data_IF_191840609180
#
_entry.id   IF_191840609180
#
_cell.length_a   1.000
_cell.length_b   1.000
_cell.length_c   1.000
_cell.angle_alpha   90.00
_cell.angle_beta   90.00
_cell.angle_gamma   90.00
#
_symmetry.space_group_name_H-M   'P 1'
#
loop_
_entity.id
_entity.type
_entity.pdbx_description
1 polymer ?
#
# COMPACT_ATOMS: atom_id res chain seq x y z
N UNK A 1 -27.94 -32.04 12.46
CA UNK A 1 -27.17 -31.44 10.88
C UNK A 1 -25.72 -30.95 11.02
N UNK A 2 -24.59 -30.93 10.90
CA UNK A 2 -23.01 -30.23 10.47
C UNK A 2 -23.33 -28.96 9.67
N UNK A 3 -23.28 -28.03 10.69
CA UNK A 3 -23.01 -26.72 9.74
C UNK A 3 -21.92 -26.97 8.83
N UNK A 4 -22.44 -26.39 7.85
CA UNK A 4 -20.96 -26.21 6.64
C UNK A 4 -20.26 -25.71 6.69
N UNK A 5 -18.70 -25.16 6.60
CA UNK A 5 -18.02 -24.36 7.01
C UNK A 5 -17.73 -23.05 6.70
N UNK A 6 -19.08 -23.07 5.71
CA UNK A 6 -19.48 -22.19 4.46
C UNK A 6 -20.15 -20.93 5.92
N UNK A 7 -21.22 -21.58 6.35
CA UNK A 7 -22.41 -21.27 7.08
C UNK A 7 -21.41 -20.80 8.46
N UNK A 8 -20.41 -21.71 8.96
CA UNK A 8 -19.63 -20.63 10.36
C UNK A 8 -18.79 -19.62 10.22
N UNK A 9 -18.19 -20.07 8.69
CA UNK A 9 -17.41 -18.35 8.43
C UNK A 9 -18.64 -17.72 8.13
N UNK A 10 -19.58 -17.77 7.59
CA UNK A 10 -20.99 -16.48 6.97
C UNK A 10 -21.16 -16.31 9.29
N UNK A 11 -21.39 -17.29 9.62
CA UNK A 11 -21.54 -16.99 11.31
C UNK A 11 -20.26 -15.77 11.80
N UNK A 12 -19.12 -15.70 11.53
CA UNK A 12 -18.21 -15.32 12.32
C UNK A 12 -17.74 -14.26 11.43
N UNK A 13 -17.92 -13.69 10.20
CA UNK A 13 -18.30 -12.23 9.14
C UNK A 13 -19.34 -11.63 10.19
N UNK A 14 -20.32 -12.03 10.27
CA UNK A 14 -21.53 -11.30 10.58
C UNK A 14 -21.49 -11.23 12.23
N UNK A 15 -20.76 -11.92 13.07
CA UNK A 15 -20.55 -11.45 14.29
C UNK A 15 -19.87 -10.41 14.60
N UNK A 16 -18.81 -9.83 14.20
CA UNK A 16 -18.68 -8.56 14.51
C UNK A 16 -19.45 -7.55 13.70
N UNK A 17 -20.59 -7.07 14.64
CA UNK A 17 -21.74 -6.23 14.37
C UNK A 17 -21.02 -5.16 13.99
N UNK A 18 -21.26 -4.46 12.56
CA UNK A 18 -20.88 -3.54 12.08
C UNK A 18 -21.51 -2.45 12.88
N UNK A 19 -22.19 -2.63 13.54
CA UNK A 19 -22.84 -1.44 14.66
C UNK A 19 -22.35 -0.63 15.78
N UNK A 20 -21.49 -1.45 16.05
CA UNK A 20 -20.26 -0.92 17.44
C UNK A 20 -19.44 0.03 16.78
N UNK A 21 -20.19 0.67 16.34
CA UNK A 21 -18.99 2.48 15.84
C UNK A 21 -18.32 2.95 17.47
N UNK A 22 -19.05 2.72 18.44
CA UNK A 22 -18.59 2.98 19.94
C UNK A 22 -17.45 2.74 20.17
N UNK A 23 -17.07 1.49 20.45
CA UNK A 23 -15.87 0.48 20.18
C UNK A 23 -14.65 1.50 19.61
N UNK A 24 -14.94 1.69 18.16
CA UNK A 24 -14.39 2.09 17.06
C UNK A 24 -13.62 3.77 17.44
N UNK A 25 -14.81 4.34 18.33
CA UNK A 25 -14.70 5.46 19.00
C UNK A 25 -13.88 6.17 20.00
N UNK A 26 -14.00 4.73 20.77
CA UNK A 26 -12.61 4.90 21.96
C UNK A 26 -11.38 4.29 21.32
N UNK A 27 -11.37 3.07 20.71
CA UNK A 27 -10.08 3.09 19.81
C UNK A 27 -9.46 3.89 19.23
N UNK A 28 -10.11 5.29 18.89
CA UNK A 28 -9.82 6.25 17.83
C UNK A 28 -8.97 6.91 19.08
N UNK A 29 -9.58 7.12 20.55
CA UNK A 29 -8.70 7.86 21.46
C UNK A 29 -7.63 7.38 21.94
N UNK A 30 -7.47 6.39 22.34
CA UNK A 30 -6.53 5.52 22.70
C UNK A 30 -5.34 5.37 21.67
N UNK A 31 -5.46 4.73 20.70
CA UNK A 31 -4.81 4.76 19.80
C UNK A 31 -4.70 5.31 18.49
N UNK A 32 -4.18 6.81 18.68
CA UNK A 32 -4.72 8.01 17.66
C UNK A 32 -3.71 7.56 16.05
N UNK A 33 -2.82 6.97 16.43
CA UNK A 33 -1.50 7.04 15.53
C UNK A 33 -1.59 5.27 15.00
N UNK A 34 -2.42 4.28 15.34
CA UNK A 34 -3.03 3.21 14.66
C UNK A 34 -3.76 3.51 13.33
N UNK A 35 -4.69 4.17 13.61
CA UNK A 35 -5.65 4.69 12.12
C UNK A 35 -4.97 5.96 11.63
N UNK A 36 -4.59 5.44 10.29
CA UNK A 36 -4.32 6.99 9.17
C UNK A 36 -5.46 7.01 8.97
N UNK A 37 -6.59 6.72 9.37
CA UNK A 37 -7.97 7.32 9.29
C UNK A 37 -8.24 8.50 9.58
N UNK A 38 -7.16 9.12 10.65
CA UNK A 38 -7.25 11.12 10.89
C UNK A 38 -6.19 11.48 10.01
N UNK A 39 -5.78 10.91 9.33
CA UNK A 39 -5.11 12.05 8.14
C UNK A 39 -6.50 12.33 7.26
N UNK A 40 -7.28 11.64 6.78
CA UNK A 40 -8.81 11.92 5.69
C UNK A 40 -9.54 13.17 6.56
N UNK A 41 -9.77 12.76 8.20
CA UNK A 41 -10.45 13.39 8.90
C UNK A 41 -9.84 14.81 8.95
N UNK A 42 -8.47 15.51 9.03
CA UNK A 42 -8.27 16.57 9.07
C UNK A 42 -8.15 17.82 8.44
N UNK A 43 -9.27 17.23 6.98
CA UNK A 43 -8.93 18.32 5.70
C UNK A 43 -10.63 18.75 5.62
N UNK A 44 -10.45 19.62 5.09
CA UNK A 44 -12.27 19.64 4.24
C UNK A 44 -12.20 18.74 2.83
N UNK A 45 -13.51 18.54 2.69
CA UNK A 45 -13.53 17.94 1.37
C UNK A 45 -12.79 18.42 0.04
N UNK A 46 -12.72 20.02 0.03
CA UNK A 46 -12.38 20.23 -0.51
C UNK A 46 -10.87 21.00 -1.00
N UNK A 47 -10.01 20.55 0.62
CA UNK A 47 -8.18 20.72 0.36
C UNK A 47 -7.89 19.20 0.40
N UNK A 48 -8.81 17.58 0.91
CA UNK A 48 -8.70 16.76 0.26
C UNK A 48 -8.56 16.56 -1.41
N UNK A 49 -9.16 16.85 -1.85
CA UNK A 49 -9.45 16.87 -3.52
C UNK A 49 -8.57 17.63 -3.68
N UNK A 50 -8.34 18.68 -3.56
CA UNK A 50 -6.73 19.60 -4.08
C UNK A 50 -5.56 18.30 -3.63
N UNK A 51 -5.19 17.78 -2.69
CA UNK A 51 -4.58 17.14 -2.77
C UNK A 51 -4.07 15.58 -3.10
N UNK A 52 -5.45 14.79 -2.47
CA UNK A 52 -5.64 14.37 -4.27
C UNK A 52 -5.47 14.20 -5.47
N UNK A 53 -5.52 15.73 -6.19
CA UNK A 53 -5.13 16.02 -7.56
C UNK A 53 -3.93 16.18 -7.64
N UNK A 54 -3.13 15.90 -6.72
CA UNK A 54 -1.21 16.11 -6.35
C UNK A 54 -0.59 15.08 -6.85
N UNK A 55 -1.62 13.79 -6.71
CA UNK A 55 -1.44 12.16 -6.50
C UNK A 55 -2.00 11.64 -7.92
N UNK A 56 -0.29 11.06 -8.77
CA UNK A 56 -0.33 10.55 -9.81
C UNK A 56 -1.84 9.33 -9.42
N UNK A 57 -1.90 8.72 -8.58
CA UNK A 57 -2.70 7.33 -8.48
C UNK A 57 -4.48 7.69 -8.04
N UNK A 58 -4.37 8.45 -7.60
CA UNK A 58 -5.35 8.56 -6.00
C UNK A 58 -6.60 8.89 -6.75
N UNK A 59 -6.93 9.84 -7.85
CA UNK A 59 -8.57 9.70 -8.35
C UNK A 59 -8.97 8.46 -8.65
N UNK A 60 -7.98 7.64 -9.02
CA UNK A 60 -8.63 6.25 -8.86
C UNK A 60 -9.95 5.61 -7.67
N UNK A 61 -8.31 5.84 -6.36
CA UNK A 61 -8.89 5.65 -4.97
C UNK A 61 -10.45 6.58 -4.22
N UNK A 62 -9.91 7.69 -4.72
CA UNK A 62 -11.37 8.70 -4.40
C UNK A 62 -12.42 8.14 -4.92
N UNK A 63 -12.81 8.15 -5.81
CA UNK A 63 -13.60 7.55 -6.89
C UNK A 63 -14.18 6.45 -5.89
N UNK A 64 -13.09 5.15 -5.85
CA UNK A 64 -13.42 4.18 -5.56
C UNK A 64 -13.88 3.96 -3.78
N UNK A 65 -13.70 5.41 -3.09
CA UNK A 65 -13.76 4.92 -1.98
C UNK A 65 -16.01 5.58 -1.80
N UNK A 66 -15.60 6.84 -2.86
CA UNK A 66 -16.95 7.43 -2.61
C UNK A 66 -18.17 7.16 -3.24
N UNK A 67 -17.75 6.41 -4.64
CA UNK A 67 -19.53 5.31 -4.88
C UNK A 67 -19.45 4.62 -3.94
N UNK A 68 -18.72 3.88 -3.27
CA UNK A 68 -19.17 2.69 -2.54
C UNK A 68 -20.56 3.31 -1.42
N UNK A 69 -20.21 4.28 -1.20
CA UNK A 69 -21.43 5.41 -0.21
C UNK A 69 -22.60 5.76 -0.77
N UNK A 70 -22.45 5.89 -2.50
CA UNK A 70 -23.91 6.32 -3.11
C UNK A 70 -24.25 4.98 -3.67
N UNK A 71 -23.58 3.76 -4.09
CA UNK A 71 -24.28 2.50 -4.32
C UNK A 71 -25.03 1.86 -3.22
N UNK A 72 -25.09 2.43 -1.63
CA UNK A 72 -25.33 1.71 -0.17
C UNK A 72 -26.71 2.58 -0.53
N UNK A 73 -27.32 3.60 -1.07
CA UNK A 73 -28.70 3.88 -0.83
C UNK A 73 -29.70 3.45 -2.27
N UNK A 74 -29.18 3.08 -3.30
CA UNK A 74 -29.95 2.80 -4.08
C UNK A 74 -30.56 1.16 -3.31
N UNK A 75 -31.34 1.22 -2.39
CA UNK A 75 -31.82 -0.49 -1.97
C UNK A 75 -32.06 -1.14 -3.51
N UNK A 76 -31.29 -2.14 -3.67
CA UNK A 76 -31.70 -3.34 -4.79
C UNK A 76 -33.13 -3.57 -4.83
N UNK A 77 -33.92 -3.27 -5.37
CA UNK A 77 -35.19 -3.41 -6.13
C UNK A 77 -34.91 -5.06 -6.08
N UNK A 78 -36.04 -5.73 -4.76
CA UNK A 78 -35.66 -6.88 -4.92
C UNK A 78 -35.99 -8.41 -5.84
N UNK A 79 -35.23 -7.83 -7.13
CA UNK A 79 -35.38 -9.07 -8.36
C UNK A 79 -35.63 -10.09 -7.98
N UNK A 80 -36.86 -10.36 -8.38
CA UNK A 80 -37.02 -12.39 -7.92
C UNK A 80 -35.87 -13.29 -9.01
N UNK A 81 -35.51 -14.23 -8.19
CA UNK A 81 -34.38 -14.79 -8.21
C UNK A 81 -34.57 -15.32 -10.12
N UNK A 82 -35.68 -15.58 -10.23
CA UNK A 82 -36.12 -15.86 -11.63
C UNK A 82 -35.59 -15.00 -12.81
N UNK A 83 -35.54 -13.84 -12.42
CA UNK A 83 -35.21 -12.66 -13.29
C UNK A 83 -33.89 -12.30 -13.54
N UNK A 84 -32.86 -12.88 -12.71
CA UNK A 84 -31.51 -12.67 -12.26
C UNK A 84 -30.90 -13.56 -13.04
N UNK A 85 -31.49 -14.70 -13.32
CA UNK A 85 -30.98 -16.18 -14.32
C UNK A 85 -31.63 -15.97 -15.64
N UNK A 86 -32.58 -15.06 -15.86
CA UNK A 86 -32.64 -14.88 -17.15
C UNK A 86 -31.94 -13.79 -17.84
N UNK A 87 -31.38 -13.16 -17.16
CA UNK A 87 -30.69 -11.67 -17.20
C UNK A 87 -29.22 -12.39 -17.21
N UNK A 88 -28.44 -13.21 -16.83
CA UNK A 88 -27.09 -14.26 -17.09
C UNK A 88 -27.41 -14.92 -18.04
N UNK A 89 -28.29 -15.80 -18.52
CA UNK A 89 -28.51 -16.66 -19.51
C UNK A 89 -28.57 -15.85 -21.08
N UNK A 90 -28.98 -14.53 -20.92
CA UNK A 90 -28.72 -13.50 -22.12
C UNK A 90 -27.56 -12.69 -22.55
N UNK A 91 -26.86 -12.92 -21.25
CA UNK A 91 -25.23 -12.07 -21.20
C UNK A 91 -24.08 -13.66 -21.16
N UNK A 92 -24.79 -14.68 -20.98
CA UNK A 92 -23.58 -15.78 -21.52
C UNK A 92 -23.86 -15.73 -23.51
N UNK A 93 -25.25 -16.01 -23.32
CA UNK A 93 -25.45 -16.18 -25.20
C UNK A 93 -25.26 -15.22 -26.02
N UNK A 94 -25.06 -13.74 -25.36
CA UNK A 94 -24.53 -12.08 -25.61
C UNK A 94 -23.17 -12.68 -26.37
N UNK A 95 -22.03 -13.47 -24.94
CA UNK A 95 -21.07 -13.59 -24.70
C UNK A 95 -19.92 -14.76 -26.08
N UNK A 96 -21.23 -15.70 -25.57
CA UNK A 96 -20.45 -16.90 -27.01
C UNK A 96 -21.15 -16.41 -28.36
N UNK A 97 -21.87 -15.60 -28.35
CA UNK A 97 -22.40 -15.21 -30.38
C UNK A 97 -21.14 -14.06 -30.55
N UNK A 98 -20.66 -13.27 -29.28
CA UNK A 98 -19.80 -12.71 -29.72
C UNK A 98 -18.49 -12.82 -29.82
N UNK A 99 -18.05 -14.02 -29.06
CA UNK A 99 -16.46 -15.30 -28.95
C UNK A 99 -15.48 -13.46 -28.90
N UNK A 100 -15.02 -12.76 -27.62
CA UNK A 100 -14.10 -11.81 -27.92
C UNK A 100 -12.95 -12.21 -27.68
N UNK A 101 -11.93 -11.77 -29.18
CA UNK A 101 -10.75 -12.39 -29.13
C UNK A 101 -10.05 -11.29 -27.99
N UNK A 102 -9.08 -11.62 -27.34
CA UNK A 102 -7.99 -10.69 -26.85
C UNK A 102 -6.87 -10.43 -27.51
N UNK A 103 -7.04 -9.10 -28.28
CA UNK A 103 -5.85 -8.68 -29.46
C UNK A 103 -4.98 -8.50 -28.76
N UNK A 104 -4.02 -9.52 -29.29
CA UNK A 104 -2.25 -9.04 -29.20
C UNK A 104 -1.77 -8.10 -29.30
N UNK A 105 -1.59 -6.80 -27.56
CA UNK A 105 -0.60 -6.07 -28.29
C UNK A 105 0.36 -6.42 -29.64
N UNK A 106 0.26 -5.16 -29.90
CA UNK A 106 1.29 -4.61 -30.96
C UNK A 106 2.95 -4.47 -30.46
N UNK A 107 3.60 -5.45 -30.74
CA UNK A 107 4.51 -5.47 -30.45
C UNK A 107 5.50 -4.24 -30.81
N UNK A 108 5.79 -3.39 -30.22
CA UNK A 108 6.40 -2.13 -30.25
C UNK A 108 7.91 -2.17 -30.83
N UNK A 109 9.07 -1.56 -31.15
CA UNK A 109 9.86 -1.42 -31.53
C UNK A 109 10.59 -1.21 -29.96
N UNK A 110 10.28 -0.86 -29.05
CA UNK A 110 11.01 -0.40 -27.75
C UNK A 110 10.66 -1.43 -27.34
N UNK A 111 10.42 -3.09 -27.50
CA UNK A 111 10.69 -4.08 -26.92
C UNK A 111 11.50 -5.51 -27.40
N UNK A 112 12.53 -5.21 -28.07
CA UNK A 112 13.89 -5.62 -28.08
C UNK A 112 14.56 -4.92 -27.36
N UNK A 113 14.53 -4.37 -26.46
CA UNK A 113 15.70 -3.90 -25.70
C UNK A 113 16.34 -5.08 -24.48
N UNK A 114 17.50 -5.55 -24.48
CA UNK A 114 17.72 -6.49 -23.41
C UNK A 114 17.23 -6.36 -22.15
N UNK A 115 16.23 -7.20 -21.72
CA UNK A 115 15.84 -6.89 -20.26
C UNK A 115 17.19 -7.27 -19.54
N UNK A 116 17.35 -6.37 -18.62
CA UNK A 116 18.99 -6.11 -17.70
C UNK A 116 18.23 -7.20 -16.61
N UNK A 117 18.77 -8.16 -16.08
CA UNK A 117 18.87 -8.81 -15.25
C UNK A 117 19.18 -7.69 -13.65
N UNK A 118 17.63 -6.93 -12.72
CA UNK A 118 18.36 -6.39 -12.12
C UNK A 118 18.81 -7.06 -10.66
N UNK A 119 18.91 -8.42 -10.71
CA UNK A 119 19.11 -8.99 -9.42
C UNK A 119 20.51 -9.24 -9.56
N UNK A 120 21.59 -9.32 -10.77
CA UNK A 120 22.89 -9.46 -11.17
C UNK A 120 23.38 -7.73 -10.77
N UNK A 121 22.81 -7.06 -10.72
CA UNK A 121 23.33 -5.92 -10.68
C UNK A 121 23.77 -5.71 -8.95
N UNK A 122 24.55 -5.83 -8.45
CA UNK A 122 24.74 -5.06 -6.87
C UNK A 122 24.25 -3.56 -6.56
N UNK A 123 23.50 -3.14 -6.05
CA UNK A 123 22.71 -2.28 -5.05
C UNK A 123 23.44 -1.62 -4.17
N UNK A 124 24.68 -1.14 -5.35
CA UNK A 124 25.06 0.09 -4.02
C UNK A 124 24.69 1.15 -3.35
N UNK A 125 24.36 1.22 -1.84
CA UNK A 125 23.52 2.24 -1.05
C UNK A 125 24.23 3.71 -1.08
N UNK A 126 23.21 4.43 -1.41
CA UNK A 126 23.35 6.03 -2.03
C UNK A 126 24.74 6.48 -0.60
N UNK A 127 25.34 6.94 -0.92
CA UNK A 127 26.38 7.64 0.70
C UNK A 127 25.67 8.78 0.96
N UNK A 128 25.36 8.45 2.01
CA UNK A 128 24.16 9.92 2.59
C UNK A 128 24.27 9.50 4.01
N UNK A 129 24.44 10.58 4.87
CA UNK A 129 24.37 10.44 6.41
C UNK A 129 23.37 9.71 7.04
N UNK A 130 21.96 10.12 6.41
CA UNK A 130 20.50 9.82 6.69
C UNK A 130 21.14 8.17 6.33
N UNK A 131 21.36 7.89 5.72
CA UNK A 131 21.46 5.91 5.27
C UNK A 131 22.53 5.41 6.62
N UNK A 132 23.58 6.08 6.83
CA UNK A 132 24.13 5.73 7.96
C UNK A 132 23.74 5.35 9.55
N UNK A 133 23.12 6.66 9.49
CA UNK A 133 22.02 6.69 10.50
C UNK A 133 21.02 5.14 10.68
N UNK A 134 20.64 5.28 9.58
CA UNK A 134 19.62 4.28 9.49
C UNK A 134 19.84 2.90 9.60
N UNK A 135 21.44 2.35 8.94
CA UNK A 135 21.84 1.62 9.04
C UNK A 135 22.34 1.25 10.65
N UNK A 136 22.87 2.17 11.25
CA UNK A 136 23.21 1.79 12.97
C UNK A 136 21.98 1.58 13.77
N UNK A 137 20.62 1.97 13.59
CA UNK A 137 19.53 2.26 13.76
C UNK A 137 18.75 0.16 13.13
N UNK A 138 19.41 0.09 12.19
CA UNK A 138 19.22 -1.85 11.89
C UNK A 138 20.08 -2.81 12.84
N UNK A 139 21.08 -2.02 13.71
CA UNK A 139 22.17 -3.28 13.79
C UNK A 139 23.36 -3.40 12.95
N UNK A 140 23.39 -2.91 11.86
CA UNK A 140 23.91 -3.10 10.69
C UNK A 140 25.57 -2.31 10.73
N UNK A 141 26.57 -2.15 11.59
CA UNK A 141 26.80 -1.39 12.51
C UNK A 141 28.41 -1.18 11.72
N UNK A 142 28.92 -2.65 11.09
CA UNK A 142 29.76 -2.73 10.06
C UNK A 142 29.40 -1.60 8.63
N UNK A 143 29.09 -1.55 8.10
CA UNK A 143 28.32 -0.51 6.81
C UNK A 143 28.15 0.12 7.48
N UNK A 144 27.35 0.84 8.28
CA UNK A 144 27.23 2.46 8.77
C UNK A 144 28.64 3.25 8.90
N UNK A 145 29.44 1.78 9.48
CA UNK A 145 31.11 2.61 9.13
C UNK A 145 31.51 2.54 8.55
N UNK A 146 31.85 1.99 7.40
CA UNK A 146 32.26 2.00 6.35
C UNK A 146 31.70 3.42 5.15
N UNK A 147 29.93 3.50 5.89
CA UNK A 147 29.47 4.57 4.90
C UNK A 147 30.04 6.06 5.57
N UNK A 148 30.10 6.43 6.85
CA UNK A 148 30.55 7.04 7.68
C UNK A 148 31.98 7.42 7.04
N UNK A 149 33.25 6.44 6.85
CA UNK A 149 34.15 6.50 6.68
C UNK A 149 34.60 7.38 5.34
N UNK A 150 33.46 6.83 3.95
CA UNK A 150 33.44 7.35 3.18
C UNK A 150 32.89 8.57 3.10
N UNK A 151 32.13 9.09 3.98
CA UNK A 151 31.40 10.58 3.87
C UNK A 151 32.71 11.23 4.55
N UNK A 152 33.61 10.89 5.30
CA UNK A 152 34.63 11.32 5.94
C UNK A 152 35.46 12.11 4.89
N UNK A 153 36.09 11.19 3.24
CA UNK A 153 36.58 11.28 2.50
C UNK A 153 36.04 12.73 2.25
N UNK A 154 34.76 12.76 1.33
CA UNK A 154 33.80 13.41 0.69
C UNK A 154 33.25 14.63 1.09
N UNK A 155 33.05 14.40 2.86
CA UNK A 155 32.73 15.96 3.37
C UNK A 155 34.18 16.16 4.19
N UNK A 156 35.12 16.43 4.13
CA UNK A 156 36.31 16.65 4.96
C UNK A 156 36.07 17.61 6.20
N UNK A 157 35.00 18.74 5.82
CA UNK A 157 34.30 19.41 6.73
C UNK A 157 33.93 19.13 8.08
N UNK A 158 33.31 18.38 7.95
CA UNK A 158 32.73 17.43 9.12
C UNK A 158 33.18 16.14 9.60
N UNK A 159 34.37 16.07 9.46
CA UNK A 159 35.43 14.81 9.79
C UNK A 159 35.51 14.55 11.47
N UNK A 160 35.29 15.54 11.94
CA UNK A 160 35.54 15.25 13.28
C UNK A 160 33.82 14.75 13.71
N UNK A 161 33.00 15.32 13.03
CA UNK A 161 31.57 14.60 13.91
C UNK A 161 31.29 12.97 13.10
N UNK A 162 31.89 13.00 11.77
CA UNK A 162 32.04 10.99 11.52
C UNK A 162 32.52 10.41 12.26
N UNK A 163 33.99 11.29 12.98
CA UNK A 163 34.80 10.03 13.91
C UNK A 163 34.06 10.21 14.56
N UNK A 164 33.52 10.69 15.66
CA UNK A 164 32.50 10.95 16.96
C UNK A 164 31.76 9.96 16.51
N UNK A 165 30.62 10.07 15.74
CA UNK A 165 29.81 8.92 15.41
C UNK A 165 30.13 7.17 14.92
N UNK A 166 31.53 7.44 14.59
CA UNK A 166 32.26 5.77 14.15
C UNK A 166 32.65 5.25 15.48
N UNK A 167 33.04 6.04 16.84
CA UNK A 167 34.01 5.66 17.71
C UNK A 167 32.58 5.72 18.92
N UNK A 168 31.15 5.98 18.61
CA UNK A 168 30.19 5.66 19.25
C UNK A 168 29.17 4.26 18.83
N UNK A 169 29.78 4.04 17.53
CA UNK A 169 28.97 2.80 16.64
C UNK A 169 30.17 1.44 17.10
N UNK A 170 31.61 1.73 17.25
CA UNK A 170 32.48 0.97 17.48
C UNK A 170 32.18 0.67 19.02
N UNK A 171 31.76 1.48 19.96
CA UNK A 171 31.73 1.43 21.22
C UNK A 171 30.61 0.22 21.51
N UNK A 172 29.20 0.61 20.50
CA UNK A 172 27.99 -0.52 20.66
C UNK A 172 28.37 -2.02 19.90
N UNK A 173 29.46 -1.94 19.51
CA UNK A 173 30.03 -3.94 19.08
C UNK A 173 30.39 -4.35 20.04
N UNK A 174 30.90 -3.49 20.69
CA UNK A 174 31.71 -4.17 21.80
C UNK A 174 30.82 -4.41 23.26
N UNK A 175 30.36 -3.95 23.38
CA UNK A 175 29.15 -4.03 24.59
C UNK A 175 28.28 -5.34 24.17
#
# INVERSE_FOLDING_TARGET
METSKAQKLWFLLNKIDRSDQMDLNQDKALYPYFYLIHWNERFSILKQHKIALQSSQRRQYFESINDISNEMEEIPEIIPAEEIKALQDSLIDQFILNQPTLAKPKRSDLDDTPQEDLAATTFALPVSETVAILLTKQGKYLQAIELYEKLSLIKPEKRLYFATRILEIQNLLTE
#
